data_IF_229330827466
#
_entry.id   IF_229330827466
#
_cell.length_a   1.000
_cell.length_b   1.000
_cell.length_c   1.000
_cell.angle_alpha   90.00
_cell.angle_beta   90.00
_cell.angle_gamma   90.00
#
_symmetry.space_group_name_H-M   'P 1'
#
loop_
_entity.id
_entity.type
_entity.pdbx_description
1 polymer ?
#
# COMPACT_ATOMS: atom_id res chain seq x y z
N UNK A 1 -19.17 -11.46 -27.79
CA UNK A 1 -18.23 -10.46 -26.60
C UNK A 1 -17.02 -9.46 -27.55
N UNK A 2 -17.12 -8.29 -27.50
CA UNK A 2 -16.71 -7.06 -28.70
C UNK A 2 -15.14 -6.92 -27.22
N UNK A 3 -14.05 -6.74 -27.75
CA UNK A 3 -12.83 -6.06 -27.46
C UNK A 3 -12.86 -4.41 -28.21
N UNK A 4 -13.44 -3.48 -28.17
CA UNK A 4 -13.03 -2.37 -29.09
C UNK A 4 -12.08 -1.62 -29.45
N UNK A 5 -10.66 -2.31 -28.94
CA UNK A 5 -9.54 -2.00 -28.43
C UNK A 5 -8.59 -2.37 -29.18
N UNK A 6 -8.45 -3.83 -29.60
CA UNK A 6 -8.05 -4.70 -30.49
C UNK A 6 -9.18 -5.37 -31.33
N UNK A 7 -10.12 -4.54 -31.32
CA UNK A 7 -11.15 -5.11 -32.44
C UNK A 7 -11.31 -6.69 -32.57
N UNK A 8 -11.30 -7.44 -31.55
CA UNK A 8 -11.20 -8.98 -30.81
C UNK A 8 -12.75 -9.39 -30.40
N UNK A 9 -12.91 -10.11 -31.44
CA UNK A 9 -14.55 -10.88 -30.75
C UNK A 9 -14.33 -12.37 -29.94
N UNK A 10 -14.67 -12.78 -29.06
CA UNK A 10 -14.90 -13.71 -28.46
C UNK A 10 -16.32 -14.47 -27.96
N UNK A 11 -16.38 -15.82 -27.93
CA UNK A 11 -17.38 -16.48 -27.79
C UNK A 11 -18.16 -16.07 -26.40
N UNK A 12 -17.64 -16.01 -25.44
CA UNK A 12 -18.26 -15.95 -23.96
C UNK A 12 -17.89 -14.47 -23.27
N UNK A 13 -18.68 -13.55 -22.24
CA UNK A 13 -18.16 -12.58 -21.60
C UNK A 13 -17.23 -13.19 -20.92
N UNK A 14 -16.75 -13.88 -20.19
CA UNK A 14 -15.55 -14.10 -19.45
C UNK A 14 -14.62 -14.45 -20.29
N UNK A 15 -14.36 -14.60 -21.33
CA UNK A 15 -13.22 -14.74 -22.35
C UNK A 15 -12.67 -13.43 -22.68
N UNK A 16 -13.79 -12.89 -22.85
CA UNK A 16 -13.14 -11.17 -23.27
C UNK A 16 -12.80 -10.27 -21.61
N UNK A 17 -13.64 -10.31 -20.78
CA UNK A 17 -13.12 -9.96 -19.50
C UNK A 17 -11.43 -10.07 -18.79
N UNK A 18 -11.29 -12.21 -19.54
CA UNK A 18 -10.16 -12.53 -19.45
C UNK A 18 -8.98 -11.70 -19.83
N UNK A 19 -9.65 -11.30 -21.70
CA UNK A 19 -8.50 -10.69 -22.30
C UNK A 19 -8.23 -9.60 -21.53
N UNK A 20 -9.12 -8.47 -21.54
CA UNK A 20 -8.83 -7.30 -21.26
C UNK A 20 -8.17 -7.16 -20.09
N UNK A 21 -8.05 -8.06 -18.78
CA UNK A 21 -7.33 -7.98 -17.51
C UNK A 21 -6.16 -8.64 -17.86
N UNK A 22 -5.97 -8.99 -18.85
CA UNK A 22 -4.47 -9.59 -19.06
C UNK A 22 -3.93 -8.41 -20.36
N UNK A 23 -4.38 -8.01 -21.22
CA UNK A 23 -4.37 -6.83 -22.53
C UNK A 23 -4.03 -5.62 -22.21
N UNK A 24 -4.97 -5.43 -22.05
CA UNK A 24 -5.45 -4.07 -20.98
C UNK A 24 -5.66 -3.28 -19.68
N UNK A 25 -5.53 -4.12 -18.82
CA UNK A 25 -5.73 -3.82 -17.25
C UNK A 25 -4.82 -3.10 -16.97
N UNK A 26 -3.68 -3.03 -17.38
CA UNK A 26 -2.77 -1.44 -16.44
C UNK A 26 -2.98 -0.12 -17.07
N UNK A 27 -3.86 -0.17 -17.77
CA UNK A 27 -4.97 1.31 -18.28
C UNK A 27 -6.06 1.02 -18.18
N UNK A 28 -6.80 0.11 -17.61
CA UNK A 28 -8.46 0.08 -17.91
C UNK A 28 -9.04 -0.34 -16.18
N UNK A 29 -9.79 0.28 -15.69
CA UNK A 29 -10.78 0.34 -14.45
C UNK A 29 -11.96 -0.32 -15.09
N UNK A 30 -11.97 -1.51 -14.83
CA UNK A 30 -13.39 -2.38 -15.27
C UNK A 30 -14.72 -2.03 -15.13
N UNK A 31 -14.97 -0.91 -13.79
CA UNK A 31 -16.17 -0.54 -13.10
C UNK A 31 -16.12 0.84 -13.51
N UNK A 32 -15.28 1.48 -14.07
CA UNK A 32 -15.11 3.23 -14.26
C UNK A 32 -14.57 3.49 -15.64
N UNK A 33 -13.01 3.62 -16.03
CA UNK A 33 -12.84 4.15 -17.36
C UNK A 33 -11.53 3.74 -17.59
N UNK A 34 -11.09 3.75 -18.60
CA UNK A 34 -9.40 4.29 -19.17
C UNK A 34 -8.51 5.46 -18.61
N UNK A 35 -7.56 4.96 -18.62
CA UNK A 35 -6.66 5.94 -18.55
C UNK A 35 -5.64 5.76 -19.44
N UNK A 36 -4.42 7.32 -19.65
CA UNK A 36 -3.89 7.42 -20.66
C UNK A 36 -2.33 6.96 -20.03
N UNK A 37 -2.43 6.69 -19.11
CA UNK A 37 -1.05 5.88 -18.44
C UNK A 37 -1.34 5.19 -17.48
N UNK A 38 -0.62 4.38 -16.85
CA UNK A 38 -0.82 3.00 -16.05
C UNK A 38 -0.56 3.77 -14.36
N UNK A 39 0.34 4.69 -14.51
CA UNK A 39 0.15 5.68 -13.37
C UNK A 39 -0.83 6.47 -12.75
N UNK A 40 -1.74 6.68 -13.66
CA UNK A 40 -2.86 7.06 -13.19
C UNK A 40 -4.25 6.24 -12.86
N UNK A 41 -4.39 5.02 -13.51
CA UNK A 41 -5.01 4.11 -13.06
C UNK A 41 -5.30 3.54 -12.15
N UNK A 42 -3.55 3.23 -11.17
CA UNK A 42 -3.24 3.02 -10.08
C UNK A 42 -3.97 4.32 -9.38
N UNK A 43 -3.57 5.11 -9.21
CA UNK A 43 -4.15 6.36 -8.37
C UNK A 43 -5.28 5.83 -7.98
N UNK A 44 -6.01 5.95 -9.30
CA UNK A 44 -7.60 5.58 -9.60
C UNK A 44 -8.23 5.12 -8.56
N UNK A 45 -7.35 3.71 -9.25
CA UNK A 45 -7.93 2.73 -7.93
C UNK A 45 -7.46 2.77 -6.66
N UNK A 46 -6.33 3.34 -6.09
CA UNK A 46 -6.19 3.39 -4.81
C UNK A 46 -7.24 4.28 -3.92
N UNK A 47 -7.93 5.55 -5.07
CA UNK A 47 -8.72 6.33 -4.32
C UNK A 47 -10.01 5.93 -4.45
N UNK A 48 -10.43 5.27 -5.61
CA UNK A 48 -12.36 5.01 -6.15
C UNK A 48 -12.37 3.38 -5.61
N UNK A 49 -11.14 2.28 -5.97
CA UNK A 49 -11.49 1.08 -5.62
C UNK A 49 -10.55 0.92 -3.98
N UNK A 50 -10.30 0.99 -2.93
CA UNK A 50 -9.92 0.87 -1.74
C UNK A 50 -9.51 -0.73 -1.66
N UNK A 51 -8.41 -1.15 -1.44
CA UNK A 51 -8.61 -2.60 -1.65
C UNK A 51 -6.92 -2.51 -0.50
N UNK A 52 -7.13 -3.79 0.23
CA UNK A 52 -6.47 -4.36 1.33
C UNK A 52 -5.46 -5.61 0.56
N UNK A 53 -4.57 -5.53 -0.19
CA UNK A 53 -3.90 -7.03 -0.93
C UNK A 53 -3.25 -7.96 0.27
N UNK A 54 -3.21 -7.72 1.58
CA UNK A 54 -2.80 -8.83 2.51
C UNK A 54 -4.31 -9.47 2.85
N UNK A 55 -5.66 -8.76 3.18
CA UNK A 55 -6.56 -9.97 3.22
C UNK A 55 -7.11 -10.01 1.91
N UNK A 56 -7.18 -9.71 0.81
CA UNK A 56 -7.75 -9.56 -0.28
C UNK A 56 -9.44 -9.27 0.01
N UNK A 57 -9.26 -7.87 0.41
CA UNK A 57 -10.81 -7.06 0.71
C UNK A 57 -11.01 -5.37 0.39
N UNK A 58 -11.88 -5.50 -0.39
CA UNK A 58 -12.31 -4.41 -0.93
C UNK A 58 -13.16 -3.62 0.35
N UNK A 59 -12.70 -1.96 -0.08
CA UNK A 59 -13.48 -1.10 0.43
C UNK A 59 -14.43 -0.05 0.19
N UNK A 60 -15.08 0.86 0.81
CA UNK A 60 -16.10 1.56 0.41
C UNK A 60 -15.18 3.13 0.40
N UNK A 61 -14.69 3.14 1.22
CA UNK A 61 -13.83 4.34 1.11
C UNK A 61 -12.61 4.64 1.57
N UNK A 62 -11.34 5.49 1.31
CA UNK A 62 -9.73 4.95 1.57
C UNK A 62 -9.37 4.88 3.09
N UNK A 63 -10.52 5.98 3.55
CA UNK A 63 -10.80 5.82 5.42
C UNK A 63 -10.99 4.42 5.81
N UNK A 64 -11.81 3.99 5.52
CA UNK A 64 -12.21 2.48 6.13
C UNK A 64 -10.95 1.87 5.90
N UNK A 65 -10.36 1.68 4.94
CA UNK A 65 -9.26 1.02 4.54
C UNK A 65 -7.93 1.01 5.43
N UNK A 66 -7.86 2.09 5.29
CA UNK A 66 -7.12 2.48 6.19
C UNK A 66 -7.03 2.17 7.85
N UNK A 67 -8.17 2.74 8.34
CA UNK A 67 -8.78 2.15 9.54
C UNK A 67 -8.44 0.45 9.80
N UNK A 68 -9.22 -0.31 8.10
CA UNK A 68 -8.60 -1.93 8.60
C UNK A 68 -7.38 -1.97 8.66
N UNK A 69 -6.72 -1.38 7.89
CA UNK A 69 -4.49 -1.22 7.88
C UNK A 69 -4.58 -1.24 9.10
N UNK A 70 -4.76 -0.18 9.53
CA UNK A 70 -3.80 0.24 11.00
C UNK A 70 -4.63 -1.19 12.07
N UNK A 71 -5.58 -1.60 12.00
CA UNK A 71 -6.20 -2.22 13.12
C UNK A 71 -5.32 -3.43 12.67
N UNK A 72 -5.24 -4.05 11.11
CA UNK A 72 -5.06 -5.50 11.39
C UNK A 72 -3.46 -5.94 10.49
N UNK A 73 -2.99 -4.45 9.96
CA UNK A 73 -1.89 -4.45 9.46
C UNK A 73 -1.08 -3.48 10.49
N UNK A 74 -0.44 -3.75 11.57
CA UNK A 74 0.66 -2.88 12.38
C UNK A 74 1.62 -2.79 11.87
N UNK A 75 1.86 -1.31 11.89
CA UNK A 75 3.25 -1.10 11.44
C UNK A 75 3.46 -0.04 12.19
N UNK A 76 5.32 -0.23 12.44
CA UNK A 76 6.03 1.11 13.58
C UNK A 76 6.59 1.54 11.90
N UNK A 77 5.95 2.66 12.40
CA UNK A 77 7.09 3.88 11.19
C UNK A 77 8.39 4.07 12.11
N UNK A 78 8.83 3.85 12.91
CA UNK A 78 9.77 4.45 13.58
C UNK A 78 11.20 3.38 13.26
N UNK A 79 10.84 2.34 12.79
CA UNK A 79 12.08 1.60 12.50
C UNK A 79 11.66 0.96 11.23
N UNK A 80 10.20 1.30 10.35
CA UNK A 80 9.79 0.92 9.20
C UNK A 80 9.53 -0.94 8.71
N UNK A 81 8.68 -1.16 9.98
CA UNK A 81 8.28 -2.52 10.39
C UNK A 81 7.34 -3.13 10.16
N UNK A 82 6.37 -3.91 9.22
CA UNK A 82 5.38 -4.36 9.44
C UNK A 82 5.55 -5.46 10.75
N UNK A 83 3.98 -5.70 11.01
CA UNK A 83 4.06 -7.08 12.14
C UNK A 83 2.40 -7.54 11.75
N UNK A 84 2.54 -9.22 12.22
CA UNK A 84 1.76 -9.96 11.55
C UNK A 84 0.58 -9.99 12.87
N UNK A 85 0.69 -9.59 13.96
CA UNK A 85 -0.46 -9.80 15.08
C UNK A 85 -0.47 -8.29 15.54
N UNK A 86 -1.83 -7.75 15.98
CA UNK A 86 -2.38 -6.51 16.71
C UNK A 86 -1.73 -5.92 17.83
N UNK A 87 -1.42 -7.30 18.74
CA UNK A 87 -0.60 -7.15 20.13
C UNK A 87 1.02 -6.44 19.95
N UNK A 88 1.25 -6.42 18.88
CA UNK A 88 2.69 -6.56 18.35
C UNK A 88 2.75 -4.74 18.15
N UNK A 89 1.46 -3.66 17.83
CA UNK A 89 1.78 -2.23 17.92
C UNK A 89 2.27 -1.38 18.78
N UNK A 90 2.61 -2.24 20.44
CA UNK A 90 3.06 -1.88 21.38
C UNK A 90 4.99 -1.91 21.39
N UNK A 91 5.34 -2.54 19.97
CA UNK A 91 6.85 -2.50 19.95
C UNK A 91 7.23 -1.22 19.82
N UNK A 92 6.39 0.09 19.52
CA UNK A 92 6.98 1.16 19.26
C UNK A 92 7.28 1.52 20.72
N UNK A 93 6.58 1.81 21.75
CA UNK A 93 6.51 1.95 22.71
C UNK A 93 8.06 1.45 23.58
N UNK A 94 7.63 0.07 23.67
CA UNK A 94 8.46 -1.71 24.13
C UNK A 94 10.12 -0.72 23.56
N UNK A 95 10.38 -0.59 22.45
CA UNK A 95 11.70 -0.85 21.54
C UNK A 95 12.19 1.06 21.36
N UNK A 96 11.18 1.60 21.14
CA UNK A 96 11.54 3.28 20.36
C UNK A 96 10.95 3.84 21.89
N UNK A 97 11.94 4.03 22.99
CA UNK A 97 12.08 4.84 24.21
C UNK A 97 12.49 6.23 23.42
N UNK A 98 12.39 7.25 24.17
CA UNK A 98 12.80 8.64 23.09
C UNK A 98 14.54 9.16 23.20
N UNK A 99 15.01 7.94 22.44
CA UNK A 99 16.45 7.89 21.95
C UNK A 99 16.67 8.68 20.59
N UNK A 100 16.71 9.76 20.75
CA UNK A 100 16.66 10.73 19.68
C UNK A 100 18.01 11.93 20.11
N UNK A 101 18.75 11.69 18.33
CA UNK A 101 19.74 12.88 18.58
C UNK A 101 18.90 14.71 18.47
N UNK A 102 19.31 14.96 19.68
CA UNK A 102 18.76 16.51 19.84
C UNK A 102 19.36 17.48 18.56
N UNK A 103 20.35 17.38 18.15
CA UNK A 103 20.54 18.23 16.94
C UNK A 103 19.84 18.11 15.56
N UNK A 104 19.38 17.04 15.25
CA UNK A 104 18.78 16.78 14.40
C UNK A 104 17.23 15.79 14.32
N UNK A 105 16.99 15.66 15.23
CA UNK A 105 15.83 15.32 15.89
C UNK A 105 15.88 13.56 15.13
N UNK A 106 16.45 13.16 14.89
CA UNK A 106 16.69 11.85 14.09
C UNK A 106 16.20 10.59 15.46
N UNK A 107 15.34 9.99 15.22
CA UNK A 107 14.73 8.89 15.97
C UNK A 107 15.60 7.22 16.06
N UNK A 108 16.06 7.16 16.93
CA UNK A 108 16.44 5.34 16.82
C UNK A 108 16.18 4.57 17.99
N UNK A 109 15.93 3.27 16.79
CA UNK A 109 15.89 1.75 18.21
C UNK A 109 16.52 1.79 18.97
N UNK A 110 17.89 1.85 19.13
CA UNK A 110 18.88 1.46 20.03
C UNK A 110 19.60 2.45 20.80
N UNK A 111 20.08 2.89 21.36
CA UNK A 111 21.23 3.46 22.34
C UNK A 111 22.54 3.44 20.89
N UNK A 112 22.91 2.68 21.18
CA UNK A 112 23.89 2.28 20.26
C UNK A 112 23.67 2.58 18.71
N UNK A 113 23.12 2.79 18.24
CA UNK A 113 22.62 3.57 17.18
C UNK A 113 22.69 5.14 16.77
N UNK A 114 22.23 5.60 18.47
CA UNK A 114 22.69 6.85 18.22
C UNK A 114 23.44 7.35 18.39
N UNK A 115 24.42 6.46 19.75
CA UNK A 115 25.91 6.67 19.45
C UNK A 115 26.62 6.92 18.43
N UNK A 116 26.37 5.66 17.58
CA UNK A 116 27.42 5.48 16.51
C UNK A 116 26.86 6.68 15.39
N UNK A 117 25.49 7.15 15.31
CA UNK A 117 25.25 8.80 14.61
C UNK A 117 25.69 9.83 14.86
N UNK A 118 25.65 10.20 16.56
CA UNK A 118 26.33 10.95 16.71
C UNK A 118 27.84 10.63 16.89
N UNK A 119 28.21 9.83 17.14
CA UNK A 119 30.13 9.77 16.74
C UNK A 119 30.92 10.15 14.98
N UNK A 120 29.64 10.05 13.98
CA UNK A 120 29.68 10.17 13.08
C UNK A 120 29.48 11.05 12.25
N UNK A 121 28.78 12.17 13.24
CA UNK A 121 27.71 13.08 12.29
C UNK A 121 27.80 14.33 13.21
N UNK A 122 28.43 14.41 14.74
CA UNK A 122 28.64 15.42 15.43
C UNK A 122 29.83 15.06 16.62
#
# INVERSE_FOLDING_TARGET
YYCHECNRSFRYPEDREKHDAAVHGDVHCFDCNRFRYPEDKDKHDAAVHPYCCDCNRGFRNPEDKDQHDAAVHPYCYDCDRGFRLPEDKQHATAVHQDIHCVDCNRWFCHPDGKGQHDAVKH
#
